data_IF_056616932582
#
_entry.id   IF_056616932582
#
_cell.length_a   1.000
_cell.length_b   1.000
_cell.length_c   1.000
_cell.angle_alpha   90.00
_cell.angle_beta   90.00
_cell.angle_gamma   90.00
#
_symmetry.space_group_name_H-M   'P 1'
#
loop_
_entity.id
_entity.type
_entity.pdbx_description
1 polymer ?
#
# COMPACT_ATOMS: atom_id res chain seq x y z
N UNK A 1 47.06 1.39 50.33
CA UNK A 1 48.43 2.74 50.75
C UNK A 1 48.69 4.15 49.68
N UNK A 2 47.14 4.16 49.21
CA UNK A 2 47.00 6.38 49.51
C UNK A 2 48.26 7.06 48.60
N UNK A 3 47.34 7.92 48.00
CA UNK A 3 46.72 8.39 47.78
C UNK A 3 46.58 9.78 47.16
N UNK A 4 45.18 10.94 46.91
CA UNK A 4 45.22 12.27 46.50
C UNK A 4 44.99 12.15 44.87
N UNK A 5 44.14 12.47 44.36
CA UNK A 5 43.40 13.96 44.40
C UNK A 5 44.14 15.31 44.09
N UNK A 6 43.04 16.49 43.54
CA UNK A 6 42.16 16.87 43.32
C UNK A 6 42.12 18.00 42.29
N UNK A 7 40.86 17.83 41.86
CA UNK A 7 40.44 18.80 40.44
C UNK A 7 39.98 20.87 40.58
N UNK A 8 39.90 21.13 39.05
CA UNK A 8 39.36 22.28 38.51
C UNK A 8 39.84 23.81 39.54
N UNK A 9 39.18 24.67 38.33
CA UNK A 9 38.43 25.63 38.42
C UNK A 9 37.52 25.92 37.19
N UNK A 10 36.34 26.37 37.65
CA UNK A 10 34.84 27.01 37.10
C UNK A 10 35.15 28.63 37.58
N UNK A 11 35.15 29.69 36.56
CA UNK A 11 34.87 30.83 36.88
C UNK A 11 33.13 31.25 37.49
N UNK A 12 32.34 31.41 38.58
CA UNK A 12 31.18 32.21 38.17
C UNK A 12 31.00 33.46 39.41
N UNK A 13 30.38 34.67 38.86
CA UNK A 13 29.24 35.33 39.69
C UNK A 13 30.70 37.23 39.36
N UNK A 14 29.83 38.46 38.97
CA UNK A 14 29.04 39.04 39.59
C UNK A 14 28.60 40.03 38.21
N UNK A 15 26.83 40.13 38.44
CA UNK A 15 25.88 40.79 39.79
C UNK A 15 25.96 42.46 39.02
N UNK A 16 25.17 43.20 38.75
CA UNK A 16 24.79 44.66 39.24
C UNK A 16 23.78 45.41 38.58
N UNK A 17 22.36 45.26 39.24
CA UNK A 17 21.58 46.62 38.91
C UNK A 17 21.65 47.46 38.29
N UNK A 18 20.36 48.03 37.57
CA UNK A 18 19.77 49.14 37.91
C UNK A 18 18.66 49.53 36.64
N UNK A 19 17.91 49.43 36.46
CA UNK A 19 16.38 50.20 37.08
C UNK A 19 15.87 51.18 35.60
N UNK A 20 13.99 51.77 35.06
CA UNK A 20 14.30 52.59 34.58
C UNK A 20 13.82 52.15 33.13
N UNK A 21 12.36 52.17 32.73
CA UNK A 21 11.33 52.72 32.80
C UNK A 21 10.65 53.58 31.83
N UNK A 22 10.00 53.20 31.23
CA UNK A 22 8.62 54.14 30.72
C UNK A 22 8.27 53.29 29.47
N UNK A 23 7.07 53.65 29.54
CA UNK A 23 6.51 54.13 27.74
C UNK A 23 6.96 53.42 26.46
N UNK A 24 5.81 52.23 26.12
CA UNK A 24 4.32 52.83 25.73
C UNK A 24 3.93 52.85 24.27
N UNK A 25 3.48 51.76 23.74
CA UNK A 25 2.37 51.99 22.25
C UNK A 25 2.11 50.66 20.89
N UNK A 26 0.97 50.69 20.59
CA UNK A 26 0.75 49.07 20.65
C UNK A 26 0.51 49.10 19.24
N UNK A 27 0.37 47.86 18.70
CA UNK A 27 -0.08 46.91 17.21
C UNK A 27 -0.97 47.92 16.58
N UNK A 28 -1.21 48.04 15.11
CA UNK A 28 -2.18 48.02 13.90
C UNK A 28 -3.20 47.33 14.06
N UNK A 29 -4.38 47.73 14.61
CA UNK A 29 -5.83 47.13 14.18
C UNK A 29 -5.97 47.23 12.40
N UNK A 30 -6.24 46.26 12.19
CA UNK A 30 -7.26 46.33 10.88
C UNK A 30 -8.70 46.58 10.63
N UNK A 31 -9.06 47.49 9.55
CA UNK A 31 -10.35 48.05 9.57
C UNK A 31 -11.42 46.96 8.97
N UNK A 32 -12.78 47.18 9.74
CA UNK A 32 -14.01 46.46 9.52
C UNK A 32 -14.64 46.94 8.32
N UNK A 33 -15.69 46.19 7.74
CA UNK A 33 -16.53 46.73 7.03
C UNK A 33 -17.14 46.15 5.45
N UNK A 34 -18.04 45.46 5.61
CA UNK A 34 -19.27 45.34 5.41
C UNK A 34 -20.26 44.49 4.69
N UNK A 35 -21.32 43.82 4.95
CA UNK A 35 -22.30 43.17 4.51
C UNK A 35 -23.45 44.02 4.15
N UNK A 36 -24.18 43.82 3.04
CA UNK A 36 -25.31 44.13 3.09
C UNK A 36 -26.16 43.43 2.20
N UNK A 37 -27.56 42.93 2.83
CA UNK A 37 -28.59 42.28 2.76
C UNK A 37 -29.25 43.58 1.26
N UNK A 38 -30.19 43.05 -0.05
CA UNK A 38 -30.78 41.58 0.43
C UNK A 38 -32.38 42.64 -0.25
N UNK A 39 -32.60 42.67 -1.27
CA UNK A 39 -34.20 42.82 -2.25
C UNK A 39 -34.42 42.10 -3.18
N UNK A 40 -35.48 41.78 -3.53
CA UNK A 40 -36.01 41.04 -4.28
C UNK A 40 -36.67 41.40 -5.87
N UNK A 41 -36.89 41.01 -6.78
CA UNK A 41 -37.62 41.40 -8.17
C UNK A 41 -36.75 40.84 -9.47
N UNK A 42 -37.03 39.54 -9.98
CA UNK A 42 -39.16 39.22 -10.33
C UNK A 42 -39.10 40.06 -11.46
N UNK A 43 -38.83 39.27 -12.90
CA UNK A 43 -39.54 39.62 -14.26
C UNK A 43 -39.25 38.02 -14.79
N UNK A 44 -40.74 37.62 -15.51
CA UNK A 44 -41.13 36.37 -16.59
C UNK A 44 -40.75 36.90 -17.48
N UNK A 45 -40.85 35.25 -17.84
CA UNK A 45 -41.15 34.99 -19.47
C UNK A 45 -41.05 35.19 -20.67
N UNK A 46 -40.19 35.08 -21.62
CA UNK A 46 -40.65 34.41 -23.11
C UNK A 46 -39.77 33.55 -23.84
N UNK A 47 -40.16 32.41 -23.70
CA UNK A 47 -40.80 31.90 -25.15
C UNK A 47 -39.93 31.66 -26.50
N UNK A 48 -39.99 30.53 -27.12
CA UNK A 48 -40.36 29.88 -28.39
C UNK A 48 -39.38 29.89 -29.01
N UNK A 49 -39.14 28.54 -29.85
CA UNK A 49 -38.21 27.57 -30.61
C UNK A 49 -38.24 28.24 -32.25
N UNK A 50 -38.20 27.57 -33.04
CA UNK A 50 -36.66 26.54 -33.41
C UNK A 50 -36.83 26.77 -34.91
N UNK A 51 -35.10 26.58 -35.53
CA UNK A 51 -34.99 25.83 -36.73
C UNK A 51 -33.45 26.01 -36.84
N UNK A 52 -32.93 24.82 -37.71
CA UNK A 52 -33.03 23.72 -38.18
C UNK A 52 -31.81 23.50 -39.42
N UNK A 53 -31.44 22.43 -39.27
CA UNK A 53 -30.96 22.05 -40.97
C UNK A 53 -29.54 22.52 -41.02
N UNK A 54 -28.55 21.31 -41.12
CA UNK A 54 -28.27 20.79 -42.68
C UNK A 54 -26.73 20.54 -42.34
N UNK A 55 -26.05 19.51 -42.81
CA UNK A 55 -25.42 19.21 -43.79
C UNK A 55 -23.67 19.44 -43.77
N UNK A 56 -22.67 18.92 -43.87
CA UNK A 56 -20.92 18.97 -44.78
C UNK A 56 -19.71 18.06 -44.10
N UNK A 57 -19.99 16.89 -44.83
CA UNK A 57 -18.77 16.06 -44.50
C UNK A 57 -17.38 16.92 -45.00
N UNK A 58 -16.65 16.32 -45.35
CA UNK A 58 -15.03 16.22 -45.05
C UNK A 58 -14.08 15.70 -44.63
N UNK A 59 -13.59 14.81 -45.52
CA UNK A 59 -11.82 14.11 -45.07
C UNK A 59 -11.28 14.15 -44.19
N UNK A 60 -10.68 13.22 -43.97
CA UNK A 60 -9.31 13.06 -42.75
C UNK A 60 -7.98 13.11 -43.44
N UNK A 61 -7.09 12.57 -42.80
CA UNK A 61 -5.67 12.58 -43.66
C UNK A 61 -5.02 11.23 -42.82
N UNK A 62 -4.81 10.17 -43.62
CA UNK A 62 -4.22 9.14 -43.36
C UNK A 62 -2.61 9.64 -43.21
N UNK A 63 -2.12 9.45 -42.34
CA UNK A 63 -0.29 9.07 -42.29
C UNK A 63 0.36 7.97 -41.57
N UNK A 64 1.38 7.64 -42.40
CA UNK A 64 1.92 6.55 -42.70
C UNK A 64 3.62 6.17 -42.07
N UNK A 65 4.33 5.49 -42.33
CA UNK A 65 4.96 4.86 -41.55
C UNK A 65 5.16 3.79 -39.92
N UNK A 66 5.58 2.86 -40.35
CA UNK A 66 6.42 1.79 -40.97
C UNK A 66 8.07 1.48 -40.33
N UNK A 67 8.08 0.43 -39.59
CA UNK A 67 9.07 -0.27 -39.51
C UNK A 67 10.57 0.29 -38.97
N UNK A 68 10.84 -0.47 -37.94
CA UNK A 68 12.60 -0.69 -37.22
C UNK A 68 12.96 -1.58 -36.54
N UNK A 69 12.98 -2.71 -36.56
CA UNK A 69 13.48 -3.82 -35.77
C UNK A 69 15.00 -4.08 -35.47
N UNK A 70 15.37 -5.18 -34.61
CA UNK A 70 16.71 -5.70 -34.70
C UNK A 70 17.34 -5.09 -33.42
N UNK A 71 18.37 -6.10 -32.51
CA UNK A 71 18.47 -7.60 -32.72
C UNK A 71 18.60 -8.17 -31.26
N UNK A 72 18.17 -9.73 -31.33
CA UNK A 72 19.08 -10.93 -30.38
C UNK A 72 19.84 -11.04 -30.42
N UNK A 73 20.84 -11.53 -29.29
CA UNK A 73 21.98 -12.32 -29.05
C UNK A 73 21.45 -12.77 -27.76
N UNK A 74 21.83 -14.62 -27.76
CA UNK A 74 23.22 -15.04 -28.88
C UNK A 74 23.31 -16.07 -27.28
N UNK A 75 22.98 -17.50 -27.64
CA UNK A 75 23.64 -18.40 -26.34
C UNK A 75 24.92 -18.71 -26.19
N UNK A 76 25.24 -18.97 -25.22
CA UNK A 76 25.74 -20.46 -24.73
C UNK A 76 26.08 -20.91 -23.27
N UNK A 77 26.16 -21.99 -22.92
CA UNK A 77 26.78 -22.28 -21.80
C UNK A 77 26.58 -23.77 -20.99
N UNK A 78 26.71 -25.05 -21.17
CA UNK A 78 26.56 -26.08 -20.61
C UNK A 78 27.60 -26.65 -19.81
N UNK A 79 27.45 -27.01 -18.59
CA UNK A 79 28.20 -27.91 -17.85
C UNK A 79 27.49 -28.36 -16.78
N UNK A 80 27.46 -29.52 -16.95
CA UNK A 80 27.21 -31.20 -15.88
C UNK A 80 27.81 -31.24 -15.05
N UNK A 81 27.70 -32.43 -14.23
CA UNK A 81 27.32 -32.71 -12.97
C UNK A 81 28.37 -33.49 -12.26
N UNK A 82 28.03 -33.55 -10.92
CA UNK A 82 28.60 -34.90 -9.76
C UNK A 82 28.07 -33.79 -8.09
N UNK A 83 27.82 -34.92 -6.98
CA UNK A 83 27.90 -36.20 -6.61
C UNK A 83 27.47 -35.96 -5.50
N UNK A 84 27.38 -37.31 -4.80
CA UNK A 84 27.37 -38.00 -3.40
C UNK A 84 27.64 -36.79 -2.42
N UNK A 85 27.04 -37.03 -1.33
CA UNK A 85 27.40 -37.88 0.02
C UNK A 85 26.35 -37.36 0.97
N UNK A 86 25.72 -38.59 1.69
CA UNK A 86 25.11 -38.66 2.81
C UNK A 86 25.98 -38.61 4.41
N UNK A 87 25.50 -38.16 5.31
CA UNK A 87 25.83 -38.64 6.29
C UNK A 87 25.17 -38.08 8.09
N UNK A 88 24.77 -39.29 8.45
CA UNK A 88 24.22 -39.36 9.93
C UNK A 88 23.27 -38.50 10.80
N UNK A 89 21.55 -39.15 10.67
CA UNK A 89 21.22 -39.85 12.09
C UNK A 89 22.29 -39.50 13.05
N UNK A 90 21.70 -39.04 14.31
CA UNK A 90 20.67 -39.30 15.40
C UNK A 90 21.68 -38.89 17.18
N UNK A 91 20.45 -39.06 18.59
CA UNK A 91 19.67 -38.60 18.61
C UNK A 91 19.59 -37.88 20.41
N UNK A 92 18.44 -37.76 20.64
CA UNK A 92 18.25 -37.41 22.10
C UNK A 92 18.08 -35.70 22.96
N UNK A 93 17.11 -35.69 23.53
CA UNK A 93 16.19 -36.11 24.36
C UNK A 93 15.46 -35.58 25.36
N UNK A 94 14.27 -35.93 25.69
CA UNK A 94 12.74 -35.03 26.24
C UNK A 94 12.93 -34.82 27.45
N UNK A 95 12.32 -33.67 27.67
CA UNK A 95 11.76 -32.81 28.54
C UNK A 95 11.80 -32.90 30.08
N UNK A 96 11.12 -32.35 31.61
CA UNK A 96 10.12 -31.62 31.55
C UNK A 96 10.72 -30.58 32.67
N UNK A 97 9.99 -29.61 32.95
CA UNK A 97 9.58 -29.05 33.94
C UNK A 97 8.42 -27.63 33.86
N UNK A 98 7.10 -28.17 34.74
CA UNK A 98 5.85 -27.29 35.82
C UNK A 98 5.77 -28.06 36.48
N UNK A 99 4.44 -27.59 37.05
CA UNK A 99 4.27 -25.96 37.82
C UNK A 99 4.23 -25.57 39.12
N UNK A 100 2.99 -24.83 39.24
CA UNK A 100 2.22 -24.45 40.62
C UNK A 100 2.94 -22.95 40.60
N UNK A 101 1.86 -22.62 42.58
CA UNK A 101 0.24 -22.04 41.63
C UNK A 101 -0.14 -20.66 42.51
N UNK A 102 -0.78 -19.64 41.95
CA UNK A 102 -1.74 -18.76 42.56
C UNK A 102 -1.68 -18.14 43.48
N UNK A 103 -1.95 -16.64 43.39
CA UNK A 103 -2.82 -16.03 44.19
C UNK A 103 -3.39 -14.95 43.84
N UNK A 104 -5.03 -14.59 43.87
CA UNK A 104 -5.84 -13.67 43.81
C UNK A 104 -5.52 -12.78 44.71
N UNK A 105 -6.38 -10.89 43.85
CA UNK A 105 -7.01 -10.43 44.50
C UNK A 105 -7.42 -8.98 43.86
N UNK A 106 -8.57 -8.86 43.64
CA UNK A 106 -9.63 -7.28 43.45
C UNK A 106 -8.91 -6.18 43.33
N UNK A 107 -9.86 -5.38 41.87
CA UNK A 107 -9.88 -3.95 42.04
C UNK A 107 -10.13 -3.55 41.28
N UNK A 108 -11.28 -2.96 40.06
CA UNK A 108 -11.63 -2.02 39.14
C UNK A 108 -10.72 -1.40 38.34
N UNK A 109 -11.34 -1.53 36.80
CA UNK A 109 -10.53 -1.10 35.53
C UNK A 109 -10.35 0.25 35.16
N UNK A 110 -8.39 0.29 35.28
CA UNK A 110 -8.09 1.61 34.67
C UNK A 110 -7.81 1.39 32.86
N UNK A 111 -8.02 2.54 32.27
CA UNK A 111 -8.39 3.15 30.70
C UNK A 111 -7.32 2.08 30.03
N UNK A 112 -7.39 0.88 29.12
CA UNK A 112 -6.62 0.34 28.53
C UNK A 112 -5.53 1.23 27.11
N UNK A 113 -4.19 1.21 28.05
CA UNK A 113 -3.51 1.91 27.05
C UNK A 113 -2.97 0.41 26.22
N UNK A 114 -2.86 0.38 25.19
CA UNK A 114 -2.60 -0.95 24.12
C UNK A 114 -0.65 -0.70 24.11
N UNK A 115 -0.50 -1.77 25.22
CA UNK A 115 0.41 -1.89 25.30
C UNK A 115 1.45 -3.01 24.20
N UNK A 116 2.30 -2.62 23.56
CA UNK A 116 2.94 -3.86 22.76
C UNK A 116 3.84 -4.72 23.81
N UNK A 117 2.95 -5.62 23.86
CA UNK A 117 3.42 -7.05 24.68
C UNK A 117 3.72 -7.81 22.89
N UNK A 118 4.62 -8.69 23.37
CA UNK A 118 4.57 -9.57 22.24
C UNK A 118 3.38 -10.68 22.36
N UNK A 119 2.59 -10.50 21.67
CA UNK A 119 1.45 -11.16 21.35
C UNK A 119 1.90 -12.71 21.21
N UNK A 120 1.87 -13.63 21.72
CA UNK A 120 1.94 -14.78 21.62
C UNK A 120 0.58 -15.58 20.76
N UNK A 121 1.13 -15.18 19.25
CA UNK A 121 -0.12 -15.11 17.96
C UNK A 121 -0.34 -16.68 18.36
N UNK A 122 -1.94 -16.71 18.31
CA UNK A 122 -3.05 -17.91 18.28
C UNK A 122 -2.55 -18.20 16.81
N UNK A 123 -0.94 -18.80 16.33
CA UNK A 123 -1.47 -19.56 15.27
C UNK A 123 -2.68 -20.18 15.15
N UNK A 124 -3.52 -20.67 14.02
CA UNK A 124 -4.47 -21.26 13.30
C UNK A 124 -4.16 -22.49 13.39
N UNK A 125 -4.55 -23.78 14.06
CA UNK A 125 -3.79 -24.76 13.77
C UNK A 125 -3.73 -25.51 12.13
N UNK A 126 -2.31 -26.16 12.10
CA UNK A 126 -2.28 -26.58 10.24
C UNK A 126 -3.08 -26.92 9.49
N UNK A 127 -4.01 -28.41 9.59
CA UNK A 127 -5.04 -28.58 9.48
C UNK A 127 -6.47 -27.53 9.10
N UNK A 128 -6.53 -26.68 10.07
CA UNK A 128 -7.47 -25.83 10.18
C UNK A 128 -7.27 -24.86 9.01
N UNK A 129 -5.61 -23.99 8.85
CA UNK A 129 -5.23 -23.27 7.98
C UNK A 129 -5.00 -24.01 6.36
N UNK A 130 -4.84 -25.15 6.18
CA UNK A 130 -4.84 -25.83 5.34
C UNK A 130 -6.74 -25.53 4.53
N UNK A 131 -7.42 -26.68 5.51
CA UNK A 131 -9.18 -26.07 5.14
C UNK A 131 -9.22 -25.26 4.76
N UNK A 132 -8.76 -24.23 4.99
CA UNK A 132 -9.11 -22.49 4.74
C UNK A 132 -8.78 -21.99 3.97
N UNK A 133 -7.40 -22.38 3.40
CA UNK A 133 -6.21 -22.09 2.19
C UNK A 133 -7.03 -22.74 0.92
N UNK A 134 -7.40 -24.21 0.79
CA UNK A 134 -8.41 -25.04 0.25
C UNK A 134 -9.82 -24.11 -0.36
N UNK A 135 -10.19 -23.67 1.02
CA UNK A 135 -11.26 -22.74 0.71
C UNK A 135 -11.50 -21.62 -0.35
N UNK A 136 -10.37 -20.72 -0.06
CA UNK A 136 -10.60 -19.21 -0.45
C UNK A 136 -9.30 -19.07 -1.52
N UNK A 137 -8.38 -20.87 -2.31
CA UNK A 137 -7.96 -20.97 -3.28
C UNK A 137 -9.11 -21.61 -4.25
N UNK A 138 -10.36 -22.73 -3.57
CA UNK A 138 -11.38 -22.48 -4.57
C UNK A 138 -12.51 -21.43 -5.11
N UNK A 139 -12.63 -20.50 -4.07
CA UNK A 139 -13.47 -19.67 -4.26
C UNK A 139 -13.05 -18.18 -5.27
N UNK A 140 -11.96 -18.35 -5.28
CA UNK A 140 -11.07 -17.26 -6.27
C UNK A 140 -10.41 -17.81 -7.06
N UNK A 141 -10.68 -19.03 -7.40
CA UNK A 141 -9.85 -19.90 -8.81
C UNK A 141 -8.53 -19.40 -8.83
N UNK A 142 -7.52 -19.45 -7.29
CA UNK A 142 -6.49 -19.44 -7.62
C UNK A 142 -5.78 -20.95 -8.02
N UNK A 143 -5.01 -21.05 -8.74
CA UNK A 143 -3.70 -22.26 -8.98
C UNK A 143 -3.35 -22.68 -8.00
N UNK A 144 -3.01 -23.71 -8.13
CA UNK A 144 -2.09 -24.02 -7.17
C UNK A 144 -0.98 -24.18 -6.69
N UNK A 145 -0.25 -23.98 -7.73
CA UNK A 145 0.89 -23.59 -7.93
C UNK A 145 1.12 -21.83 -6.99
N UNK A 146 0.28 -21.07 -7.45
CA UNK A 146 0.33 -19.65 -6.94
C UNK A 146 0.05 -20.02 -5.28
N UNK A 147 -0.93 -20.81 -5.24
CA UNK A 147 -1.33 -20.80 -3.69
C UNK A 147 -0.48 -21.55 -2.38
N UNK A 148 0.38 -22.32 -3.34
CA UNK A 148 1.84 -23.15 -2.34
C UNK A 148 2.30 -22.32 -2.02
N UNK A 149 2.94 -20.75 -2.57
CA UNK A 149 3.63 -19.79 -2.06
C UNK A 149 3.09 -19.07 -1.09
N UNK A 150 1.68 -18.64 -0.87
CA UNK A 150 1.12 -17.26 0.26
C UNK A 150 1.77 -17.86 1.70
N UNK A 151 2.50 -19.11 1.48
CA UNK A 151 3.04 -19.24 3.09
C UNK A 151 4.14 -18.56 3.32
N UNK A 152 4.83 -17.52 2.05
CA UNK A 152 5.73 -16.35 2.40
C UNK A 152 5.18 -15.36 3.13
N UNK A 153 3.51 -15.27 3.02
CA UNK A 153 3.01 -14.07 3.59
C UNK A 153 3.08 -14.29 5.20
N UNK A 154 3.04 -15.37 6.11
CA UNK A 154 2.84 -15.74 7.21
C UNK A 154 3.97 -14.99 7.89
N UNK A 155 4.72 -14.62 7.62
CA UNK A 155 5.90 -13.47 8.23
C UNK A 155 6.35 -12.27 8.16
N UNK A 156 5.06 -11.53 6.96
CA UNK A 156 4.79 -10.26 6.62
C UNK A 156 3.48 -9.41 7.34
N UNK A 157 4.11 -8.63 8.04
CA UNK A 157 2.88 -7.68 8.58
C UNK A 157 2.24 -7.15 6.67
N UNK A 158 0.91 -7.51 6.53
CA UNK A 158 0.20 -6.42 5.14
C UNK A 158 -0.21 -5.40 5.59
N UNK A 159 -0.29 -4.24 4.87
CA UNK A 159 -0.63 -3.06 4.48
C UNK A 159 -1.73 -2.77 3.45
N UNK A 160 -2.83 -2.51 3.33
CA UNK A 160 -3.06 -2.07 1.97
C UNK A 160 -3.31 -0.30 2.42
N UNK A 161 -2.47 0.58 1.00
CA UNK A 161 -3.44 1.69 1.37
C UNK A 161 -4.09 2.08 -0.16
N UNK A 162 -5.25 2.46 0.11
CA UNK A 162 -6.12 2.39 -1.01
C UNK A 162 -6.42 4.23 -1.05
N UNK A 163 -5.98 4.58 -2.43
CA UNK A 163 -6.77 5.56 -2.92
C UNK A 163 -8.09 5.97 -2.90
N UNK A 164 -8.21 6.78 -1.87
CA UNK A 164 -9.83 7.36 -2.36
C UNK A 164 -10.02 8.43 -2.40
N UNK A 165 -9.18 8.92 -3.35
CA UNK A 165 -8.94 10.32 -4.30
C UNK A 165 -10.13 10.40 -5.23
N UNK A 166 -11.49 11.84 -5.68
CA UNK A 166 -12.05 11.90 -6.69
C UNK A 166 -12.17 10.60 -8.04
N UNK A 167 -10.41 10.69 -8.03
CA UNK A 167 -10.20 10.35 -9.93
C UNK A 167 -10.76 8.72 -9.56
N UNK A 168 -10.78 8.00 -8.50
CA UNK A 168 -11.18 6.56 -8.34
C UNK A 168 -13.02 6.63 -8.88
N UNK A 169 -13.63 7.33 -8.64
CA UNK A 169 -15.01 7.50 -9.38
C UNK A 169 -14.79 6.89 -10.90
N UNK A 170 -13.91 7.50 -11.72
CA UNK A 170 -13.71 7.05 -13.15
C UNK A 170 -14.10 5.96 -13.25
N UNK A 171 -15.08 5.38 -14.36
CA UNK A 171 -15.64 4.38 -14.54
C UNK A 171 -14.31 3.28 -15.79
N UNK A 172 -14.44 2.20 -15.25
CA UNK A 172 -13.47 1.46 -15.95
C UNK A 172 -13.93 1.20 -17.29
N UNK A 173 -13.38 1.28 -18.44
CA UNK A 173 -13.92 1.03 -19.76
C UNK A 173 -14.17 -0.87 -20.28
N UNK A 174 -15.44 -0.50 -20.59
CA UNK A 174 -16.02 -1.65 -21.32
C UNK A 174 -17.00 -2.14 -20.01
N UNK A 175 -16.70 -1.73 -18.41
CA UNK A 175 -17.12 -2.82 -17.47
C UNK A 175 -18.46 -1.56 -17.01
N UNK A 176 -19.72 -1.90 -16.27
CA UNK A 176 -20.43 -1.13 -15.15
C UNK A 176 -19.45 -0.76 -14.08
N UNK A 177 -18.35 -1.11 -13.58
CA UNK A 177 -18.06 -0.70 -12.29
C UNK A 177 -17.05 0.25 -12.31
N UNK A 178 -16.81 1.46 -11.31
CA UNK A 178 -15.73 2.20 -11.18
C UNK A 178 -14.24 1.82 -11.03
N UNK A 179 -13.22 2.67 -10.67
CA UNK A 179 -11.82 1.79 -10.02
C UNK A 179 -12.36 1.84 -8.99
N UNK A 180 -13.14 2.36 -7.95
CA UNK A 180 -13.37 1.99 -6.93
C UNK A 180 -14.20 0.73 -6.17
N UNK A 181 -14.94 0.81 -7.42
CA UNK A 181 -15.08 -0.79 -6.85
C UNK A 181 -14.10 -2.33 -7.15
N UNK A 182 -13.43 -2.13 -8.16
CA UNK A 182 -12.50 -2.83 -8.17
C UNK A 182 -11.64 -3.19 -7.66
N UNK A 183 -11.24 -1.81 -6.96
CA UNK A 183 -10.38 -1.81 -5.70
C UNK A 183 -10.90 -2.32 -4.38
N UNK A 184 -12.16 -1.92 -3.93
CA UNK A 184 -13.14 -2.72 -3.11
C UNK A 184 -13.02 -4.50 -3.07
N UNK A 185 -12.98 -5.26 -4.39
CA UNK A 185 -13.51 -6.18 -4.88
C UNK A 185 -11.78 -6.64 -4.14
N UNK A 186 -10.60 -6.53 -4.83
CA UNK A 186 -9.39 -6.49 -4.67
C UNK A 186 -9.17 -7.04 -2.93
N UNK A 187 -9.47 -5.43 -2.24
CA UNK A 187 -9.00 -5.37 -0.72
C UNK A 187 -10.15 -6.51 -0.10
N UNK A 188 -11.14 -7.05 -0.64
CA UNK A 188 -11.64 -8.01 0.06
C UNK A 188 -11.31 -9.44 -0.10
N UNK A 189 -10.90 -9.55 -1.11
CA UNK A 189 -9.78 -10.61 -1.57
C UNK A 189 -8.37 -11.21 -0.89
N UNK A 190 -7.58 -9.53 -0.69
CA UNK A 190 -6.52 -9.36 -0.28
C UNK A 190 -6.52 -9.53 1.59
N UNK A 191 -7.73 -9.06 2.23
CA UNK A 191 -8.51 -10.13 3.50
C UNK A 191 -8.66 -10.86 3.82
N UNK A 192 -9.40 -11.73 2.95
CA UNK A 192 -9.54 -13.39 2.76
C UNK A 192 -8.51 -14.32 2.52
N UNK A 193 -7.50 -13.93 1.77
CA UNK A 193 -6.07 -14.63 1.75
C UNK A 193 -5.47 -14.39 2.83
N UNK A 194 -5.14 -12.79 3.54
CA UNK A 194 -3.69 -12.90 4.19
C UNK A 194 -4.58 -12.97 5.51
N UNK A 195 -5.81 -12.89 5.93
CA UNK A 195 -6.38 -13.59 7.48
C UNK A 195 -5.94 -15.18 7.44
N UNK A 196 -5.80 -15.77 6.75
CA UNK A 196 -5.45 -17.21 6.69
C UNK A 196 -4.12 -17.53 7.24
N UNK A 197 -3.13 -16.96 6.73
CA UNK A 197 -1.71 -16.61 6.73
C UNK A 197 -1.63 -15.91 8.16
N UNK A 198 -2.05 -14.82 8.60
CA UNK A 198 -1.86 -13.93 9.54
C UNK A 198 -3.17 -13.89 10.42
N UNK A 199 -3.05 -14.26 12.06
CA UNK A 199 -4.35 -14.28 12.49
C UNK A 199 -4.49 -12.92 13.36
N UNK A 200 -3.75 -12.19 13.12
CA UNK A 200 -3.61 -10.93 13.49
C UNK A 200 -4.32 -9.71 12.54
N UNK A 201 -4.84 -10.24 11.66
CA UNK A 201 -4.96 -9.88 10.09
C UNK A 201 -4.51 -8.56 9.23
N UNK A 202 -5.09 -7.35 8.85
CA UNK A 202 -4.50 -6.75 8.04
C UNK A 202 -4.75 -5.05 8.25
N UNK A 203 -3.71 -4.51 7.74
CA UNK A 203 -4.40 -2.58 8.21
C UNK A 203 -4.81 -2.19 6.81
N UNK A 204 -5.91 -1.80 6.58
CA UNK A 204 -6.36 -1.01 5.19
C UNK A 204 -6.39 0.75 5.71
N UNK A 205 -5.36 1.33 4.69
CA UNK A 205 -4.97 2.97 5.29
C UNK A 205 -5.92 3.43 3.78
N UNK A 206 -6.24 4.67 4.10
CA UNK A 206 -6.95 5.52 3.56
C UNK A 206 -6.24 6.61 2.80
N UNK A 207 -5.96 7.33 2.06
CA UNK A 207 -5.41 8.72 1.86
C UNK A 207 -6.60 9.60 2.65
N UNK A 208 -7.64 9.84 2.43
CA UNK A 208 -8.71 11.14 2.79
C UNK A 208 -9.50 10.56 3.85
N UNK A 209 -9.01 9.44 4.56
CA UNK A 209 -9.88 8.85 5.73
C UNK A 209 -9.40 7.97 6.73
N UNK A 210 -9.64 8.26 7.73
CA UNK A 210 -8.68 7.03 8.94
C UNK A 210 -9.17 6.40 8.45
N UNK A 211 -7.79 4.73 9.01
CA UNK A 211 -7.45 3.96 8.82
C UNK A 211 -8.37 2.42 9.43
N UNK A 212 -8.55 1.12 9.08
CA UNK A 212 -8.79 0.18 9.94
C UNK A 212 -7.67 -0.62 10.01
N UNK A 213 -7.85 -0.71 11.48
CA UNK A 213 -6.60 -1.83 11.77
C UNK A 213 -7.01 -3.21 12.24
N UNK A 214 -5.96 -4.27 11.90
CA UNK A 214 -6.32 -5.83 12.33
C UNK A 214 -7.51 -6.11 11.62
N UNK A 215 -7.88 -6.45 10.43
CA UNK A 215 -8.93 -6.45 9.61
C UNK A 215 -8.57 -7.96 9.22
N UNK A 216 -9.30 -8.80 10.14
CA UNK A 216 -9.71 -10.22 9.46
C UNK A 216 -10.44 -10.48 9.63
N UNK A 217 -11.84 -10.00 8.62
CA UNK A 217 -13.10 -10.21 8.05
C UNK A 217 -13.36 -9.28 6.89
N UNK A 218 -13.38 -10.09 5.53
CA UNK A 218 -13.82 -8.54 4.23
C UNK A 218 -15.16 -8.29 4.48
N UNK A 219 -16.21 -8.42 5.22
CA UNK A 219 -17.58 -8.33 5.58
C UNK A 219 -17.06 -6.46 5.97
N UNK A 220 -16.57 -6.24 7.10
CA UNK A 220 -16.34 -4.71 7.54
C UNK A 220 -15.66 -4.27 6.61
N UNK A 221 -15.24 -4.46 5.80
CA UNK A 221 -14.51 -3.75 4.52
C UNK A 221 -15.27 -3.35 3.14
N UNK A 222 -16.28 -3.99 3.28
CA UNK A 222 -17.70 -3.57 2.41
C UNK A 222 -18.40 -2.71 2.78
N UNK A 223 -18.56 -2.37 3.96
CA UNK A 223 -19.11 -0.95 4.88
C UNK A 223 -18.27 0.42 4.54
N UNK A 224 -17.56 0.05 4.60
CA UNK A 224 -16.57 1.40 4.44
C UNK A 224 -15.95 1.90 3.12
N UNK A 225 -16.16 0.90 2.43
CA UNK A 225 -16.49 1.47 0.74
C UNK A 225 -17.73 1.94 0.22
N UNK A 226 -18.71 2.13 1.24
CA UNK A 226 -20.12 2.26 0.81
C UNK A 226 -19.73 3.98 0.77
N UNK A 227 -18.56 4.45 1.62
CA UNK A 227 -18.76 5.74 1.45
C UNK A 227 -17.67 6.12 -0.02
N UNK A 228 -17.87 6.64 -0.80
CA UNK A 228 -17.64 6.96 -2.41
C UNK A 228 -16.20 7.78 -2.06
N UNK A 229 -15.44 7.52 -2.94
CA UNK A 229 -14.14 8.29 -3.15
C UNK A 229 -13.93 9.72 -3.40
N UNK A 230 -13.21 10.59 -2.42
CA UNK A 230 -13.26 11.98 -2.65
C UNK A 230 -11.70 12.90 -2.32
N UNK A 231 -11.56 13.89 -3.07
CA UNK A 231 -10.40 14.47 -2.17
C UNK A 231 -9.33 14.71 -3.17
N UNK A 232 -7.98 14.80 -2.49
CA UNK A 232 -6.67 14.81 -3.21
C UNK A 232 -6.13 13.21 -3.04
N UNK A 233 -4.78 13.16 -3.89
CA UNK A 233 -4.22 12.30 -3.95
C UNK A 233 -3.48 12.48 -2.92
N UNK A 234 -3.12 12.84 -1.43
CA UNK A 234 -1.94 12.84 -0.63
C UNK A 234 -1.14 11.59 -0.09
N UNK A 235 -0.77 10.94 -1.23
CA UNK A 235 0.29 9.49 -1.05
C UNK A 235 1.54 9.56 0.23
N UNK A 236 2.20 10.48 -0.21
CA UNK A 236 3.37 10.84 0.52
C UNK A 236 2.88 10.87 1.89
N UNK A 237 2.45 11.76 2.62
CA UNK A 237 2.01 12.08 3.84
C UNK A 237 1.17 10.71 4.26
N UNK A 238 0.18 10.22 3.73
CA UNK A 238 -0.41 8.54 3.99
C UNK A 238 0.49 7.74 3.90
N UNK A 239 1.64 7.48 3.23
CA UNK A 239 2.63 6.18 2.90
C UNK A 239 3.77 6.51 4.64
N UNK A 240 3.98 7.87 4.67
CA UNK A 240 4.94 8.20 5.80
C UNK A 240 3.97 7.94 7.06
N UNK A 241 2.70 7.95 7.26
CA UNK A 241 2.18 7.78 8.18
C UNK A 241 2.06 6.24 8.57
N UNK A 242 2.42 5.66 7.12
CA UNK A 242 2.29 3.64 7.76
C UNK A 242 3.62 3.59 8.02
N UNK A 243 5.10 4.13 7.49
CA UNK A 243 6.06 3.80 8.07
C UNK A 243 6.22 4.28 9.29
N UNK A 244 5.48 5.63 9.98
CA UNK A 244 5.83 5.84 11.19
C UNK A 244 5.18 4.96 12.38
N UNK A 245 4.17 4.61 11.91
CA UNK A 245 3.52 3.42 12.86
C UNK A 245 3.74 2.04 12.90
N UNK A 246 4.44 1.85 11.79
CA UNK A 246 5.24 0.66 11.68
C UNK A 246 6.64 0.38 12.00
N UNK A 247 7.55 1.48 12.39
CA UNK A 247 8.71 1.48 12.45
C UNK A 247 9.79 0.62 13.77
N UNK A 248 8.37 0.62 14.69
CA UNK A 248 9.07 -0.71 15.61
C UNK A 248 8.22 -1.75 15.50
N UNK A 249 8.34 -2.49 14.29
CA UNK A 249 7.20 -3.88 14.17
C UNK A 249 9.16 -4.93 14.41
N UNK A 250 8.73 -5.89 14.72
CA UNK A 250 10.26 -6.91 15.15
C UNK A 250 10.71 -6.70 13.71
N UNK A 251 12.41 -6.75 13.92
CA UNK A 251 13.09 -6.75 12.71
C UNK A 251 12.83 -8.17 11.63
N UNK A 252 12.80 -9.21 12.41
CA UNK A 252 12.25 -10.53 11.69
C UNK A 252 10.75 -10.69 10.66
N UNK A 253 10.07 -9.54 10.72
CA UNK A 253 9.05 -9.93 10.01
C UNK A 253 9.27 -8.32 8.99
N UNK A 254 8.92 -8.93 8.02
CA UNK A 254 8.46 -8.24 7.21
C UNK A 254 7.05 -7.47 6.86
N UNK A 255 7.28 -6.03 6.18
CA UNK A 255 6.49 -5.07 5.98
C UNK A 255 6.16 -5.19 4.29
N UNK A 256 4.51 -5.44 4.11
CA UNK A 256 4.30 -5.45 2.79
C UNK A 256 3.18 -4.66 2.83
N UNK A 257 3.38 -3.51 2.08
CA UNK A 257 2.48 -2.19 1.63
C UNK A 257 2.30 -2.58 0.13
N UNK A 258 0.96 -2.36 -0.06
CA UNK A 258 0.03 -2.65 -1.57
C UNK A 258 -0.36 -1.16 -1.50
N UNK A 259 0.12 -0.20 -2.23
CA UNK A 259 -0.52 0.78 -2.46
C UNK A 259 -1.54 0.88 -4.20
N UNK A 260 -2.98 1.40 -4.13
CA UNK A 260 -3.57 0.89 -5.20
C UNK A 260 -3.88 2.71 -5.40
N UNK A 261 -3.70 2.92 -6.22
CA UNK A 261 -4.04 4.11 -7.08
C UNK A 261 -4.13 4.14 -9.11
N UNK A 262 -4.67 5.22 -9.25
CA UNK A 262 -5.06 5.46 -10.51
C UNK A 262 -4.46 6.90 -10.99
N UNK A 263 -3.11 7.03 -10.38
CA UNK A 263 -2.85 8.80 -10.78
C UNK A 263 -1.68 9.03 -10.11
N UNK A 264 -1.11 9.69 -9.91
CA UNK A 264 0.50 10.62 -9.69
C UNK A 264 -0.21 11.45 -8.04
N UNK A 265 0.93 11.07 -7.10
CA UNK A 265 0.65 11.67 -5.85
C UNK A 265 -0.05 13.45 -6.11
N UNK A 266 -0.46 13.80 -4.82
CA UNK A 266 -0.79 15.33 -5.01
C UNK A 266 0.30 16.22 -3.48
N UNK A 267 0.12 17.17 -3.07
CA UNK A 267 0.64 17.92 -2.31
C UNK A 267 -0.97 18.78 -1.74
N UNK A 268 -0.89 19.04 -0.43
CA UNK A 268 -2.15 19.62 0.11
C UNK A 268 -2.60 20.92 -0.67
N UNK A 269 -1.96 21.08 -2.11
CA UNK A 269 -2.66 22.29 -2.78
C UNK A 269 -2.68 21.54 -4.19
N UNK A 270 -2.94 20.49 -4.40
CA UNK A 270 -3.62 19.55 -5.43
C UNK A 270 -2.35 19.77 -6.84
N UNK A 271 -0.92 19.92 -6.13
CA UNK A 271 0.42 19.76 -7.49
C UNK A 271 0.80 18.75 -7.61
N UNK A 272 1.24 18.11 -8.34
CA UNK A 272 2.03 16.79 -8.38
C UNK A 272 3.36 16.66 -7.62
N UNK A 273 3.70 16.06 -6.87
CA UNK A 273 4.69 15.62 -5.60
C UNK A 273 5.33 13.87 -5.98
N UNK A 274 5.56 13.89 -7.28
CA UNK A 274 6.28 12.61 -7.51
C UNK A 274 7.67 12.59 -6.71
N UNK A 275 8.24 13.27 -7.18
CA UNK A 275 9.76 13.21 -6.31
C UNK A 275 9.29 13.02 -5.12
N UNK A 276 9.10 13.48 -4.05
CA UNK A 276 8.84 13.69 -2.94
C UNK A 276 8.52 11.57 -2.31
N UNK A 277 7.39 11.33 -3.12
CA UNK A 277 7.07 9.76 -3.02
C UNK A 277 8.35 9.02 -3.48
N UNK A 278 8.89 9.18 -4.73
CA UNK A 278 10.71 8.76 -4.82
C UNK A 278 11.54 8.77 -3.71
N UNK A 279 11.39 10.06 -2.86
CA UNK A 279 12.20 10.34 -2.00
C UNK A 279 11.93 9.34 -0.88
N UNK A 280 10.71 9.21 -0.50
CA UNK A 280 10.19 7.93 0.33
C UNK A 280 10.52 6.70 0.43
N UNK A 281 10.20 6.35 -0.94
CA UNK A 281 10.62 4.74 -1.50
C UNK A 281 11.68 4.96 -1.40
N UNK A 282 12.75 5.62 -1.67
CA UNK A 282 14.31 5.34 -1.83
C UNK A 282 15.06 4.89 -0.21
N UNK A 283 14.47 6.32 0.52
CA UNK A 283 15.54 6.77 1.97
C UNK A 283 14.94 6.63 2.89
N UNK A 284 13.09 6.30 3.23
CA UNK A 284 12.53 6.12 4.27
C UNK A 284 12.19 4.79 4.75
N UNK A 285 12.03 4.35 3.83
CA UNK A 285 12.03 2.57 3.76
C UNK A 285 13.29 1.84 4.95
N UNK A 286 12.84 0.63 5.11
CA UNK A 286 14.06 -0.05 6.14
C UNK A 286 13.99 -1.52 4.90
N UNK A 287 15.20 -1.96 4.62
CA UNK A 287 15.42 -3.19 3.83
C UNK A 287 14.44 -4.01 3.69
N UNK A 288 13.33 -4.04 5.40
CA UNK A 288 12.08 -5.53 5.47
C UNK A 288 10.83 -4.87 4.90
N UNK A 289 10.86 -3.44 4.52
CA UNK A 289 9.75 -3.22 3.62
C UNK A 289 9.61 -3.29 2.49
N UNK A 290 8.70 -3.93 1.77
CA UNK A 290 7.97 -4.35 0.72
C UNK A 290 7.10 -3.36 0.24
N UNK A 291 6.92 -3.00 -0.94
CA UNK A 291 5.85 -2.36 -1.60
C UNK A 291 5.40 -3.07 -3.32
N UNK A 292 4.45 -2.72 -2.83
CA UNK A 292 3.70 -3.25 -4.52
C UNK A 292 2.71 -2.03 -4.86
N UNK A 293 3.29 -1.33 -6.12
CA UNK A 293 2.27 -0.37 -6.59
C UNK A 293 1.24 -1.12 -7.47
N UNK A 294 0.02 -1.21 -6.94
CA UNK A 294 -1.53 -1.29 -8.34
C UNK A 294 -2.17 -0.44 -8.83
N UNK A 295 -1.60 -0.36 -10.14
CA UNK A 295 -2.41 0.80 -10.89
C UNK A 295 -3.84 0.31 -11.61
N UNK A 296 -4.52 1.33 -10.79
CA UNK A 296 -5.99 1.20 -10.50
C UNK A 296 -6.59 2.08 -11.91
N UNK A 297 -5.52 1.99 -12.70
CA UNK A 297 -6.44 3.01 -14.44
C UNK A 297 -5.85 2.19 -15.82
N UNK A 298 -6.43 2.39 -16.63
CA UNK A 298 -6.94 2.03 -17.63
C UNK A 298 -5.67 3.01 -18.54
N UNK A 299 -5.22 4.25 -18.32
CA UNK A 299 -4.91 5.13 -18.72
C UNK A 299 -2.97 5.08 -17.87
N UNK A 300 -2.56 4.23 -18.95
CA UNK A 300 -1.25 4.16 -17.93
C UNK A 300 0.02 5.47 -18.34
N UNK A 301 -0.54 6.34 -18.99
CA UNK A 301 0.52 7.60 -18.83
C UNK A 301 0.68 8.24 -17.67
N UNK A 302 -0.87 8.18 -16.66
CA UNK A 302 -0.87 8.75 -15.32
C UNK A 302 0.00 8.22 -14.46
N UNK A 303 0.07 6.95 -14.36
CA UNK A 303 1.22 5.88 -13.41
C UNK A 303 2.59 5.65 -14.26
N UNK A 304 2.75 6.26 -15.42
CA UNK A 304 4.20 5.55 -16.33
C UNK A 304 5.17 6.22 -15.50
N UNK A 305 5.26 7.07 -14.38
CA UNK A 305 6.56 7.60 -13.44
C UNK A 305 6.69 6.35 -12.48
N UNK A 306 6.03 5.27 -12.72
CA UNK A 306 6.05 4.18 -11.78
C UNK A 306 7.03 2.90 -12.59
N UNK A 307 6.59 2.68 -13.81
CA UNK A 307 7.33 1.88 -15.14
C UNK A 307 9.15 1.59 -14.54
N UNK A 308 9.66 2.43 -14.18
CA UNK A 308 11.36 2.16 -13.81
C UNK A 308 11.32 2.07 -12.45
N UNK A 309 11.08 2.14 -11.74
CA UNK A 309 10.72 2.17 -10.10
C UNK A 309 11.09 0.91 -9.69
N UNK A 310 10.30 -0.12 -10.18
CA UNK A 310 10.31 -1.35 -10.01
C UNK A 310 11.73 -1.75 -10.62
N UNK A 311 12.58 -1.30 -11.19
CA UNK A 311 14.03 -2.20 -11.85
C UNK A 311 15.03 -1.65 -11.09
N UNK A 312 15.07 -0.37 -10.04
CA UNK A 312 15.59 0.33 -9.49
C UNK A 312 15.59 0.85 -7.87
N UNK A 313 14.51 0.16 -7.40
CA UNK A 313 14.33 0.40 -6.01
C UNK A 313 14.18 -0.62 -5.39
N UNK A 314 15.34 -1.09 -4.47
CA UNK A 314 14.68 -2.40 -4.33
C UNK A 314 13.76 -2.93 -3.59
N UNK A 315 12.96 -4.04 -3.32
CA UNK A 315 12.03 -4.59 -3.07
C UNK A 315 10.89 -3.63 -3.47
N UNK A 316 10.28 -3.68 -4.76
CA UNK A 316 9.20 -2.65 -5.36
C UNK A 316 8.59 -3.19 -6.26
N UNK A 317 7.82 -3.69 -6.48
CA UNK A 317 7.02 -4.35 -7.74
C UNK A 317 5.64 -3.29 -8.17
N UNK A 318 5.73 -3.53 -9.67
CA UNK A 318 4.83 -2.55 -9.82
C UNK A 318 3.85 -3.39 -11.07
N UNK A 319 2.10 -3.39 -10.42
CA UNK A 319 1.55 -4.42 -11.25
C UNK A 319 0.47 -3.32 -12.03
N UNK A 320 0.27 -3.93 -13.13
CA UNK A 320 -1.06 -3.16 -14.12
C UNK A 320 -1.82 -3.58 -13.42
N UNK A 321 -3.49 -3.01 -14.22
CA UNK A 321 -4.82 -3.37 -13.86
C UNK A 321 -4.31 -4.78 -14.30
N UNK A 322 -5.32 -6.04 -14.12
CA UNK A 322 -5.60 -7.27 -13.98
C UNK A 322 -6.02 -7.64 -15.50
N UNK A 323 -6.89 -6.51 -16.24
CA UNK A 323 -6.99 -6.59 -18.38
C UNK A 323 -5.70 -6.85 -18.36
N UNK A 324 -5.01 -5.91 -18.37
CA UNK A 324 -3.78 -5.77 -18.66
C UNK A 324 -2.53 -6.61 -18.47
N UNK A 325 -2.68 -6.84 -17.35
CA UNK A 325 -1.70 -7.72 -16.74
C UNK A 325 -1.50 -9.68 -17.24
N UNK A 326 -3.34 -9.97 -17.07
CA UNK A 326 -3.59 -11.08 -17.82
C UNK A 326 -3.21 -10.97 -19.28
N UNK A 327 -3.36 -10.04 -20.46
CA UNK A 327 -2.59 -10.01 -21.47
C UNK A 327 -1.08 -10.25 -21.60
N UNK A 328 -0.49 -9.39 -20.73
CA UNK A 328 1.13 -9.26 -20.91
C UNK A 328 1.48 -11.28 -20.42
N UNK A 329 1.03 -11.53 -19.53
CA UNK A 329 1.04 -13.38 -19.32
C UNK A 329 0.82 -13.93 -20.05
N UNK A 330 -0.28 -13.64 -20.31
CA UNK A 330 -1.07 -14.61 -21.78
C UNK A 330 0.22 -14.31 -22.82
N UNK A 331 0.91 -13.17 -23.42
CA UNK A 331 1.87 -13.12 -24.64
C UNK A 331 3.10 -13.76 -24.11
N UNK A 332 3.24 -13.89 -22.92
CA UNK A 332 4.75 -14.25 -22.41
C UNK A 332 4.87 -16.08 -22.38
N UNK A 333 3.59 -16.38 -21.33
CA UNK A 333 3.82 -18.12 -21.44
C UNK A 333 2.68 -18.92 -22.55
N UNK A 334 1.96 -18.19 -23.39
CA UNK A 334 1.31 -18.70 -24.26
C UNK A 334 -0.47 -18.36 -24.00
N UNK A 335 -1.02 -17.97 -25.24
CA UNK A 335 -2.24 -17.71 -24.90
C UNK A 335 -3.36 -18.34 -24.22
N UNK A 336 -3.16 -19.61 -23.85
CA UNK A 336 -4.32 -20.29 -23.12
C UNK A 336 -3.54 -20.42 -21.27
N UNK A 337 -2.50 -19.73 -21.56
CA UNK A 337 -2.04 -19.81 -20.14
C UNK A 337 -3.58 -19.53 -18.79
N UNK A 338 -3.72 -20.18 -17.54
CA UNK A 338 -4.58 -19.83 -16.73
C UNK A 338 -4.44 -18.89 -15.89
N UNK A 339 -5.10 -17.82 -16.00
CA UNK A 339 -4.60 -16.53 -14.91
C UNK A 339 -5.47 -16.04 -14.36
N UNK A 340 -6.18 -16.23 -13.15
CA UNK A 340 -7.75 -15.74 -12.92
C UNK A 340 -7.55 -14.70 -12.33
N UNK A 341 -8.49 -14.16 -11.91
CA UNK A 341 -8.54 -12.94 -11.06
C UNK A 341 -7.70 -12.63 -9.21
N UNK A 342 -8.07 -14.13 -9.08
CA UNK A 342 -7.35 -14.46 -7.62
C UNK A 342 -5.43 -14.77 -7.79
N UNK A 343 -5.20 -15.50 -9.16
CA UNK A 343 -3.79 -15.31 -9.17
C UNK A 343 -3.02 -14.00 -9.17
N UNK A 344 -3.98 -12.93 -9.71
CA UNK A 344 -3.84 -12.00 -10.15
C UNK A 344 -3.46 -10.78 -8.65
N UNK A 345 -4.05 -11.54 -7.88
CA UNK A 345 -3.97 -11.04 -6.17
C UNK A 345 -2.99 -11.24 -5.54
N UNK A 346 -2.91 -13.04 -6.09
CA UNK A 346 -1.89 -13.67 -5.30
C UNK A 346 -0.28 -13.10 -6.21
N UNK A 347 -0.35 -12.71 -7.42
CA UNK A 347 1.11 -12.14 -8.06
C UNK A 347 0.99 -10.77 -7.20
N UNK A 348 0.27 -9.71 -6.74
CA UNK A 348 -0.12 -8.40 -6.29
C UNK A 348 1.28 -8.66 -4.68
N UNK A 349 0.62 -9.83 -4.16
CA UNK A 349 1.14 -9.89 -2.52
C UNK A 349 2.53 -10.63 -2.58
N UNK A 350 2.92 -10.84 -3.75
CA UNK A 350 3.88 -12.10 -3.70
C UNK A 350 5.22 -11.18 -4.57
N UNK A 351 4.91 -10.52 -5.54
CA UNK A 351 5.70 -10.18 -7.02
C UNK A 351 7.23 -8.83 -6.25
N UNK A 352 6.59 -8.49 -5.36
CA UNK A 352 8.07 -7.84 -4.43
C UNK A 352 8.78 -8.60 -4.07
N UNK A 353 8.05 -10.00 -3.09
CA UNK A 353 8.69 -10.91 -2.36
C UNK A 353 9.77 -11.64 -2.73
N UNK A 354 8.86 -12.49 -3.94
CA UNK A 354 9.34 -13.71 -4.55
C UNK A 354 9.67 -13.32 -5.88
N UNK A 355 10.79 -13.79 -6.18
CA UNK A 355 11.29 -13.46 -7.77
C UNK A 355 10.28 -14.41 -8.59
N UNK A 356 9.98 -15.32 -8.37
CA UNK A 356 9.34 -16.57 -8.98
C UNK A 356 8.00 -15.11 -10.23
N UNK A 357 7.39 -14.78 -8.79
CA UNK A 357 5.86 -14.20 -9.04
C UNK A 357 6.61 -12.82 -10.40
N UNK A 358 7.43 -12.16 -9.93
CA UNK A 358 8.44 -11.05 -10.66
C UNK A 358 8.61 -11.17 -12.11
N UNK A 359 8.89 -12.48 -12.39
CA UNK A 359 9.58 -13.07 -13.91
C UNK A 359 8.44 -13.84 -14.55
N UNK A 360 7.12 -13.79 -13.97
CA UNK A 360 6.00 -14.44 -14.41
C UNK A 360 5.59 -13.63 -16.34
N UNK A 361 6.03 -12.14 -15.87
CA UNK A 361 5.68 -11.56 -17.49
C UNK A 361 6.51 -11.11 -18.22
N UNK A 362 8.24 -11.22 -17.53
CA UNK A 362 9.42 -11.25 -17.75
C UNK A 362 10.11 -12.30 -19.27
N UNK A 363 10.01 -11.92 -20.30
CA UNK A 363 10.50 -12.46 -21.15
C UNK A 363 11.52 -13.21 -21.60
N UNK A 364 11.02 -14.59 -21.17
CA UNK A 364 12.05 -15.81 -21.08
C UNK A 364 13.15 -15.64 -22.04
#
# INVERSE_FOLDING_TARGET
>A
MNNHSIPIPIPCLHDSRQEGGGRGAPYPQQPPYGVPHGIAGGYQQNMSTPYGGNQGGFEGPSNPYNQGGYPSYGQSGNYGPGGYSTFNQQPYGANPYAPNPSTSGTGYPPPQTSGYGPSSGNFMPNDQRTQRLNQVTQQYEINQQFAARLYALGNCEVVVLCDDSGSMNTPIQGTNQTRWDELKSLVNIVVDICSVMDSNGIDIYFLNRDPMLNVTDARYVRQVFNAPPQGLTPLVPALRRILAAKRNQPYEKKLLILIATDGAPTNEYGQLDVGALEAVLRHERTPQTYVTFLACTDDLQTVSYLSNWDRVIPNLDVMDDYRSERAEIQRTRGGNFPFSFGDYIVKSLLGSIDSWFDSLDDRA
#
